data_IF_760847635287
#
_entry.id   IF_760847635287
#
_cell.length_a   1.000
_cell.length_b   1.000
_cell.length_c   1.000
_cell.angle_alpha   90.00
_cell.angle_beta   90.00
_cell.angle_gamma   90.00
#
_symmetry.space_group_name_H-M   'P 1'
#
loop_
_entity.id
_entity.type
_entity.pdbx_description
1 polymer ?
#
# COMPACT_ATOMS: atom_id res chain seq x y z
N UNK A 1 15.87 7.37 13.55
CA UNK A 1 14.69 7.11 14.67
C UNK A 1 14.26 8.09 15.41
N UNK A 2 14.69 9.46 15.66
CA UNK A 2 13.25 10.08 16.58
C UNK A 2 12.63 10.95 15.16
N UNK A 3 13.25 11.36 14.07
CA UNK A 3 11.91 11.84 12.89
C UNK A 3 10.92 11.05 12.79
N UNK A 4 11.03 9.35 12.61
CA UNK A 4 10.07 8.74 12.24
C UNK A 4 9.33 8.33 13.82
N UNK A 5 10.04 8.84 14.66
CA UNK A 5 8.74 8.43 15.92
C UNK A 5 7.60 10.00 16.14
N UNK A 6 9.10 11.22 15.93
CA UNK A 6 7.93 12.21 15.36
C UNK A 6 7.02 12.46 14.33
N UNK A 7 7.30 11.63 13.48
CA UNK A 7 6.27 11.55 12.36
C UNK A 7 4.90 10.31 13.29
N UNK A 8 4.91 9.90 13.79
CA UNK A 8 4.45 8.63 14.21
C UNK A 8 3.38 9.50 14.94
N UNK A 9 4.09 10.33 16.28
CA UNK A 9 3.54 11.00 16.95
C UNK A 9 2.36 12.04 16.21
N UNK A 10 2.67 12.64 15.50
CA UNK A 10 1.68 13.77 14.90
C UNK A 10 0.79 13.25 13.88
N UNK A 11 0.52 12.20 13.35
CA UNK A 11 0.11 10.74 12.89
C UNK A 11 -1.31 10.56 14.04
N UNK A 12 -0.67 10.25 15.35
CA UNK A 12 -1.72 10.08 16.35
C UNK A 12 -2.27 11.30 16.73
N UNK A 13 -1.61 12.63 17.04
CA UNK A 13 -2.50 13.94 17.18
C UNK A 13 -3.79 14.04 16.23
N UNK A 14 -3.07 13.66 14.81
CA UNK A 14 -4.28 13.58 13.54
C UNK A 14 -5.33 12.89 14.18
N UNK A 15 -5.08 11.54 14.45
CA UNK A 15 -6.06 10.83 14.89
C UNK A 15 -7.01 10.78 15.84
N UNK A 16 -6.54 11.45 16.77
CA UNK A 16 -7.03 11.75 18.42
C UNK A 16 -8.16 13.07 17.63
N UNK A 17 -7.46 14.21 17.49
CA UNK A 17 -8.25 15.39 16.44
C UNK A 17 -9.35 15.22 16.25
N UNK A 18 -9.24 14.23 14.66
CA UNK A 18 -10.38 13.79 13.55
C UNK A 18 -11.54 13.11 14.83
N UNK A 19 -10.98 12.29 15.30
CA UNK A 19 -11.73 11.13 16.37
C UNK A 19 -12.74 12.63 17.36
N UNK A 20 -12.17 13.45 17.52
CA UNK A 20 -13.13 13.93 18.19
C UNK A 20 -13.90 14.97 17.49
N UNK A 21 -13.70 15.53 16.27
CA UNK A 21 -14.26 16.23 15.23
C UNK A 21 -15.50 15.40 15.09
N UNK A 22 -15.49 14.19 14.81
CA UNK A 22 -16.37 13.46 13.77
C UNK A 22 -17.33 12.96 15.34
N UNK A 23 -17.12 13.34 16.56
CA UNK A 23 -17.83 12.60 17.71
C UNK A 23 -19.07 13.50 18.17
N UNK A 24 -18.30 15.27 17.32
CA UNK A 24 -19.39 16.57 17.93
C UNK A 24 -20.02 16.81 16.25
N UNK A 25 -19.98 16.51 15.69
CA UNK A 25 -20.61 16.61 14.42
C UNK A 25 -22.07 16.45 14.22
N UNK A 26 -22.60 17.21 14.40
CA UNK A 26 -24.36 17.44 14.21
C UNK A 26 -24.75 16.11 12.79
N UNK A 27 -23.96 16.16 11.76
CA UNK A 27 -24.11 15.98 10.99
C UNK A 27 -22.78 14.72 10.12
N UNK A 28 -22.57 14.00 10.52
CA UNK A 28 -21.74 12.95 10.11
C UNK A 28 -21.36 12.86 8.91
N UNK A 29 -22.21 12.18 8.31
CA UNK A 29 -22.04 11.66 6.78
C UNK A 29 -21.58 13.31 6.06
N UNK A 30 -21.72 14.71 6.43
CA UNK A 30 -21.23 15.77 5.55
C UNK A 30 -19.52 15.56 6.41
N UNK A 31 -19.57 15.46 6.86
CA UNK A 31 -17.76 15.78 7.74
C UNK A 31 -17.26 14.52 7.59
N UNK A 32 -17.51 13.35 7.42
CA UNK A 32 -16.68 11.93 7.40
C UNK A 32 -15.73 12.40 6.74
N UNK A 33 -15.90 12.99 5.44
CA UNK A 33 -14.96 12.78 4.59
C UNK A 33 -14.28 14.68 4.41
N UNK A 34 -14.48 15.05 4.88
CA UNK A 34 -14.03 16.31 4.70
C UNK A 34 -12.77 16.76 4.91
N UNK A 35 -11.43 17.29 4.31
CA UNK A 35 -10.33 17.08 4.62
C UNK A 35 -9.87 18.33 5.80
N UNK A 36 -8.85 18.14 6.08
CA UNK A 36 -8.33 20.02 6.92
C UNK A 36 -7.31 19.90 6.32
N UNK A 37 -6.52 21.15 5.92
CA UNK A 37 -4.86 21.93 6.15
C UNK A 37 -3.96 20.81 6.91
N UNK A 38 -4.03 20.18 8.08
CA UNK A 38 -3.37 19.76 8.85
C UNK A 38 -3.14 18.20 7.74
N UNK A 39 -4.21 17.13 6.91
CA UNK A 39 -3.66 16.11 6.16
C UNK A 39 -2.88 16.56 4.89
N UNK A 40 -3.01 17.67 4.31
CA UNK A 40 -2.33 17.83 3.88
C UNK A 40 -1.01 18.32 3.61
N UNK A 41 -0.85 19.10 4.91
CA UNK A 41 0.55 19.35 5.28
C UNK A 41 1.30 17.89 5.83
N UNK A 42 0.60 16.97 6.40
CA UNK A 42 1.20 15.45 6.58
C UNK A 42 1.26 14.57 5.36
N UNK A 43 0.67 14.67 4.55
CA UNK A 43 1.38 13.87 3.06
C UNK A 43 2.44 14.91 2.48
N UNK A 44 2.48 16.01 2.70
CA UNK A 44 3.83 16.87 1.74
C UNK A 44 5.10 16.31 2.71
N UNK A 45 4.85 16.36 4.10
CA UNK A 45 5.55 16.47 5.60
C UNK A 45 6.33 14.55 5.13
N UNK A 46 5.84 14.19 4.68
CA UNK A 46 5.68 12.48 4.26
C UNK A 46 6.25 12.82 2.34
N UNK A 47 6.03 13.13 2.10
CA UNK A 47 6.31 13.20 0.47
C UNK A 47 8.04 13.58 0.67
N UNK A 48 7.92 14.61 1.27
CA UNK A 48 9.44 15.48 1.60
C UNK A 48 10.58 14.23 2.11
N UNK A 49 9.89 13.75 2.92
CA UNK A 49 10.78 12.80 3.78
C UNK A 49 11.14 11.28 2.91
N UNK A 50 10.46 11.37 1.78
CA UNK A 50 10.41 9.78 0.97
C UNK A 50 11.59 10.71 0.04
N UNK A 51 11.11 11.71 -0.47
CA UNK A 51 11.94 12.42 -1.90
C UNK A 51 13.08 12.54 -1.18
N UNK A 52 13.48 13.13 -0.16
CA UNK A 52 14.91 14.06 -0.16
C UNK A 52 15.48 13.15 0.82
N UNK A 53 15.47 11.73 0.78
CA UNK A 53 16.14 10.34 1.58
C UNK A 53 17.32 10.28 0.58
N UNK A 54 18.60 9.93 1.31
CA UNK A 54 19.92 9.23 0.56
C UNK A 54 20.17 8.45 1.42
N UNK A 55 20.44 7.28 0.08
CA UNK A 55 21.01 6.24 0.67
C UNK A 55 20.54 5.16 1.34
N UNK A 56 18.84 5.31 1.24
CA UNK A 56 18.05 4.44 1.98
C UNK A 56 16.90 4.13 0.99
N UNK A 57 16.97 2.60 1.03
CA UNK A 57 16.53 1.18 0.15
C UNK A 57 17.57 0.29 -0.08
N UNK A 58 18.39 0.50 0.71
CA UNK A 58 19.17 -0.80 0.60
C UNK A 58 19.91 -0.94 -0.88
N UNK A 59 19.88 -2.36 -1.64
CA UNK A 59 20.70 -2.85 -2.84
C UNK A 59 19.49 -1.95 -3.99
N UNK A 60 18.28 -1.87 -4.06
CA UNK A 60 17.64 -1.39 -4.52
C UNK A 60 18.06 0.16 -5.21
N UNK A 61 18.00 0.88 -3.71
CA UNK A 61 18.46 2.44 -4.22
C UNK A 61 19.63 2.43 -5.12
N UNK A 62 20.48 1.97 -4.67
CA UNK A 62 21.89 1.76 -5.99
C UNK A 62 21.71 0.88 -7.01
N UNK A 63 20.58 0.06 -7.50
CA UNK A 63 19.75 -0.34 -8.53
C UNK A 63 19.51 0.38 -9.68
N UNK A 64 18.43 1.04 -8.93
CA UNK A 64 17.86 2.11 -9.38
C UNK A 64 18.46 3.12 -10.08
N UNK A 65 19.38 4.04 -9.21
CA UNK A 65 20.26 4.99 -9.44
C UNK A 65 21.34 4.45 -10.89
N UNK A 66 21.75 2.96 -10.33
CA UNK A 66 22.38 2.56 -12.44
C UNK A 66 21.86 2.47 -13.27
N UNK A 67 20.56 2.18 -13.13
CA UNK A 67 19.06 1.82 -14.53
C UNK A 67 19.10 3.54 -14.46
N UNK A 68 19.11 4.66 -13.57
CA UNK A 68 19.00 5.92 -14.22
C UNK A 68 20.19 6.57 -14.71
N UNK A 69 20.96 6.54 -14.38
CA UNK A 69 22.62 6.43 -15.02
C UNK A 69 22.71 5.92 -16.30
N UNK A 70 22.16 4.36 -16.95
CA UNK A 70 22.23 4.12 -18.19
C UNK A 70 20.92 4.93 -19.26
N UNK A 71 19.81 5.30 -18.37
CA UNK A 71 18.81 6.14 -19.00
C UNK A 71 19.36 7.71 -19.24
N UNK A 72 20.24 7.99 -18.50
CA UNK A 72 20.10 9.74 -18.68
C UNK A 72 21.75 9.41 -20.04
N UNK A 73 22.40 8.72 -20.05
CA UNK A 73 23.61 8.85 -21.10
C UNK A 73 23.10 8.62 -22.38
N UNK A 74 21.29 7.99 -22.57
CA UNK A 74 20.89 8.21 -23.72
C UNK A 74 19.69 8.52 -24.30
N UNK A 75 20.07 9.56 -25.18
CA UNK A 75 18.83 10.48 -25.26
C UNK A 75 18.11 10.05 -26.61
N UNK A 76 17.94 8.93 -26.95
CA UNK A 76 16.81 8.46 -27.93
C UNK A 76 15.63 7.38 -26.99
N UNK A 77 14.62 8.05 -26.63
CA UNK A 77 13.44 7.22 -25.61
C UNK A 77 13.27 5.60 -26.35
N UNK A 78 13.16 5.72 -27.72
CA UNK A 78 12.66 4.35 -28.17
C UNK A 78 13.89 3.36 -28.59
N UNK A 79 15.02 3.90 -28.31
CA UNK A 79 16.44 2.93 -27.48
C UNK A 79 16.17 2.59 -26.80
N UNK A 80 16.23 3.53 -25.52
CA UNK A 80 16.10 3.29 -24.01
C UNK A 80 15.18 2.25 -23.71
N UNK A 81 13.88 2.20 -24.39
CA UNK A 81 13.04 1.20 -24.07
C UNK A 81 13.14 0.15 -24.52
N UNK A 82 14.41 -0.34 -25.80
CA UNK A 82 14.53 -1.56 -26.14
C UNK A 82 15.65 -2.98 -25.22
N UNK A 83 16.01 -1.70 -24.34
CA UNK A 83 17.15 -2.25 -23.55
C UNK A 83 16.91 -2.20 -22.16
N UNK A 84 15.83 -1.31 -21.60
CA UNK A 84 15.83 -0.95 -20.40
C UNK A 84 14.88 -2.29 -19.80
N UNK A 85 15.67 -2.79 -18.55
CA UNK A 85 14.85 -4.26 -17.88
C UNK A 85 13.63 -3.62 -17.42
N UNK A 86 13.57 -2.42 -17.32
CA UNK A 86 11.92 -2.19 -16.27
C UNK A 86 11.11 -1.93 -17.39
N UNK A 87 9.95 -1.58 -16.74
CA UNK A 87 8.39 -1.29 -17.44
C UNK A 87 8.07 -0.25 -18.28
N UNK A 88 7.62 0.36 -19.46
CA UNK A 88 7.41 0.77 -20.98
C UNK A 88 6.97 2.51 -19.50
N UNK A 89 6.38 2.29 -19.03
CA UNK A 89 5.88 3.62 -18.03
C UNK A 89 6.73 4.08 -17.12
N UNK A 90 7.37 3.35 -16.00
CA UNK A 90 8.44 3.89 -15.79
C UNK A 90 9.85 4.42 -16.10
N UNK A 91 10.28 3.78 -17.32
CA UNK A 91 11.15 3.77 -17.93
C UNK A 91 11.18 5.30 -18.88
N UNK A 92 9.92 5.25 -19.19
CA UNK A 92 9.66 6.96 -19.87
C UNK A 92 9.63 7.67 -18.83
N UNK A 93 8.72 7.60 -17.60
CA UNK A 93 9.45 8.73 -16.53
C UNK A 93 10.74 8.97 -16.50
N UNK A 94 11.15 7.75 -15.95
CA UNK A 94 12.75 7.84 -15.83
C UNK A 94 13.45 8.99 -16.62
N UNK A 95 13.65 8.31 -18.39
CA UNK A 95 13.66 9.19 -19.02
C UNK A 95 13.10 10.61 -19.31
N UNK A 96 11.77 11.38 -19.04
CA UNK A 96 11.39 12.29 -18.81
C UNK A 96 12.18 12.95 -17.66
N UNK A 97 12.71 12.42 -16.58
CA UNK A 97 13.15 13.12 -15.47
C UNK A 97 14.82 13.86 -15.83
N UNK A 98 15.71 12.52 -16.66
CA UNK A 98 16.86 12.47 -16.67
C UNK A 98 16.76 13.73 -18.14
N UNK A 99 16.45 13.19 -19.14
CA UNK A 99 16.61 13.96 -20.53
C UNK A 99 15.62 14.91 -20.95
N UNK A 100 14.54 15.21 -20.41
CA UNK A 100 13.64 16.30 -20.36
C UNK A 100 13.70 17.14 -19.38
N UNK A 101 13.69 16.92 -17.98
CA UNK A 101 13.79 17.40 -16.65
C UNK A 101 15.23 18.12 -16.90
N UNK A 102 16.14 17.13 -17.23
CA UNK A 102 17.89 17.82 -16.58
C UNK A 102 17.55 17.61 -15.24
N UNK A 103 16.92 16.21 -14.61
CA UNK A 103 17.06 16.66 -12.58
C UNK A 103 18.47 15.12 -12.56
N UNK A 104 18.71 15.74 -11.39
CA UNK A 104 19.79 14.68 -11.02
C UNK A 104 18.72 13.03 -10.61
N UNK A 105 19.40 11.84 -9.81
CA UNK A 105 18.59 10.44 -9.69
C UNK A 105 17.93 11.21 -8.36
N UNK A 106 18.60 11.78 -7.71
CA UNK A 106 18.04 12.45 -6.30
C UNK A 106 16.99 13.18 -6.55
N UNK A 107 16.93 14.14 -7.48
CA UNK A 107 15.95 14.98 -7.57
C UNK A 107 14.60 14.39 -8.62
N UNK A 108 14.93 12.89 -9.21
CA UNK A 108 13.73 12.32 -9.58
C UNK A 108 12.93 11.67 -8.51
N UNK A 109 14.03 11.36 -7.44
CA UNK A 109 13.13 10.79 -5.79
C UNK A 109 11.80 11.99 -5.55
N UNK A 110 12.54 13.07 -5.71
CA UNK A 110 12.00 14.07 -5.02
C UNK A 110 10.32 13.82 -5.83
N UNK A 111 10.25 14.29 -7.32
CA UNK A 111 9.29 14.30 -8.10
C UNK A 111 8.35 12.99 -8.57
N UNK A 112 9.32 11.69 -7.69
CA UNK A 112 8.57 10.52 -7.65
C UNK A 112 8.06 10.05 -6.42
N UNK A 113 8.43 10.57 -5.53
CA UNK A 113 7.96 11.13 -4.19
C UNK A 113 6.02 11.89 -3.95
N UNK A 114 6.69 13.13 -4.58
CA UNK A 114 5.69 13.86 -4.66
C UNK A 114 4.28 13.12 -4.95
N UNK A 115 4.66 12.75 -6.39
CA UNK A 115 3.47 11.73 -7.70
C UNK A 115 2.99 11.18 -6.06
N UNK A 116 3.53 9.96 -5.92
CA UNK A 116 2.95 9.04 -5.94
C UNK A 116 1.76 9.75 -4.06
N UNK A 117 2.44 10.36 -3.27
CA UNK A 117 1.58 10.90 -2.26
C UNK A 117 0.31 11.79 -2.34
N UNK A 118 0.85 12.27 -3.40
CA UNK A 118 -0.63 13.26 -4.34
C UNK A 118 -1.24 11.85 -4.90
N UNK A 119 -1.12 11.25 -5.62
CA UNK A 119 -2.22 9.88 -5.87
C UNK A 119 -2.83 9.40 -5.19
N UNK A 120 -2.30 8.63 -4.08
CA UNK A 120 -2.83 8.83 -3.21
C UNK A 120 -3.59 8.88 -1.69
N UNK A 121 -3.56 10.37 -1.88
CA UNK A 121 -4.23 11.70 -1.34
C UNK A 121 -5.50 11.28 -2.31
N UNK A 122 -5.26 12.04 -3.65
CA UNK A 122 -6.40 12.23 -4.34
C UNK A 122 -7.32 10.48 -5.00
N UNK A 123 -6.86 9.52 -4.71
CA UNK A 123 -7.54 8.50 -5.02
C UNK A 123 -8.33 7.90 -3.24
N UNK A 124 -7.51 8.37 -2.24
CA UNK A 124 -8.19 7.83 -0.66
C UNK A 124 -9.20 9.11 0.10
N UNK A 125 -8.73 10.17 -0.24
CA UNK A 125 -9.46 10.84 0.00
C UNK A 125 -11.37 10.80 0.27
N UNK A 126 -11.90 10.16 -0.46
CA UNK A 126 -13.67 10.17 -0.99
C UNK A 126 -13.80 8.81 0.21
N UNK A 127 -12.44 8.06 0.79
CA UNK A 127 -13.02 6.85 1.19
C UNK A 127 -12.54 7.01 2.95
N UNK A 128 -11.50 7.81 3.30
CA UNK A 128 -10.65 7.82 4.38
C UNK A 128 -11.34 8.63 5.51
N UNK A 129 -12.10 8.19 6.32
CA UNK A 129 -12.56 9.42 7.47
C UNK A 129 -11.62 9.42 8.15
N UNK A 130 -10.41 8.87 8.35
CA UNK A 130 -9.63 9.44 9.47
C UNK A 130 -8.01 8.81 9.05
N UNK A 131 -7.46 10.04 8.48
CA UNK A 131 -5.93 9.59 7.68
C UNK A 131 -5.13 9.73 8.43
N UNK A 132 -4.75 10.27 10.09
CA UNK A 132 -4.34 10.04 11.45
C UNK A 132 -4.34 8.59 11.49
N UNK A 133 -5.26 7.32 11.74
CA UNK A 133 -5.46 6.23 11.82
C UNK A 133 -4.87 5.35 10.50
N UNK A 134 -4.66 6.22 9.18
CA UNK A 134 -4.31 5.35 7.77
C UNK A 134 -2.62 5.45 8.21
N UNK A 135 -2.01 7.18 8.52
CA UNK A 135 -0.98 7.24 8.57
C UNK A 135 -0.34 6.53 9.12
N UNK A 136 -0.84 6.38 10.58
CA UNK A 136 -0.05 5.11 11.39
C UNK A 136 0.01 3.70 11.04
N UNK A 137 -1.34 3.30 10.22
CA UNK A 137 -1.30 1.78 10.01
C UNK A 137 0.04 1.99 8.51
N UNK A 138 0.00 3.27 7.76
CA UNK A 138 0.90 2.83 6.85
C UNK A 138 2.61 2.88 7.01
N UNK A 139 3.12 3.61 8.31
CA UNK A 139 4.37 3.00 8.91
C UNK A 139 4.03 1.71 9.37
N UNK A 140 3.33 1.29 9.63
CA UNK A 140 3.22 0.17 10.83
C UNK A 140 3.45 -1.05 9.85
N UNK A 141 2.64 -1.48 8.75
CA UNK A 141 2.70 -1.91 7.74
C UNK A 141 4.03 -1.99 6.62
N UNK A 142 4.92 -0.81 7.25
CA UNK A 142 5.97 -0.52 6.30
C UNK A 142 5.87 -0.31 5.04
N UNK A 143 4.47 0.44 4.31
CA UNK A 143 4.26 0.92 3.54
C UNK A 143 4.81 1.98 2.80
N UNK A 144 5.44 2.57 3.63
CA UNK A 144 6.04 3.73 3.83
C UNK A 144 7.44 3.39 3.36
N UNK A 145 7.98 2.66 3.64
CA UNK A 145 9.11 1.72 3.10
C UNK A 145 9.34 1.59 1.86
N UNK A 146 8.31 0.81 1.54
CA UNK A 146 7.49 0.38 0.08
C UNK A 146 8.47 1.41 -1.12
N UNK A 147 8.32 2.96 -0.67
CA UNK A 147 8.10 3.61 -1.13
C UNK A 147 9.64 4.28 -1.91
N UNK A 148 10.78 3.44 -0.73
CA UNK A 148 12.20 3.64 -0.71
C UNK A 148 12.34 2.71 -1.62
N UNK A 149 12.25 1.33 -1.40
CA UNK A 149 12.92 0.22 -2.23
C UNK A 149 11.78 -0.53 -3.61
N UNK A 150 10.43 -0.43 -3.29
CA UNK A 150 9.67 -0.91 -4.38
C UNK A 150 9.20 0.41 -5.02
N UNK A 151 10.08 1.08 -5.48
CA UNK A 151 9.76 2.54 -6.15
C UNK A 151 8.39 2.32 -7.56
N UNK A 152 8.58 1.44 -8.51
CA UNK A 152 7.45 0.95 -9.79
C UNK A 152 6.49 0.97 -9.33
N UNK A 153 6.25 -0.57 -8.02
CA UNK A 153 5.26 -0.87 -7.48
C UNK A 153 4.44 0.23 -6.88
N UNK A 154 5.13 1.20 -6.12
CA UNK A 154 4.59 2.28 -5.65
C UNK A 154 3.76 2.89 -6.03
N UNK A 155 4.20 3.72 -7.55
CA UNK A 155 3.86 4.15 -8.41
C UNK A 155 2.15 3.41 -8.46
N UNK A 156 2.41 2.14 -9.13
CA UNK A 156 1.03 1.52 -9.40
C UNK A 156 0.19 1.12 -8.29
N UNK A 157 0.81 0.92 -6.78
CA UNK A 157 -0.49 1.20 -5.71
C UNK A 157 -1.05 2.58 -5.80
N UNK A 158 -0.40 3.68 -5.50
CA UNK A 158 -1.00 5.17 -5.66
C UNK A 158 -1.89 5.24 -7.14
N UNK A 159 -1.31 4.82 -8.40
CA UNK A 159 -2.40 4.51 -9.50
C UNK A 159 -4.01 3.93 -8.95
N UNK A 160 -3.50 2.63 -8.39
CA UNK A 160 -4.93 1.85 -7.88
C UNK A 160 -5.93 2.25 -7.12
N UNK A 161 -5.54 3.23 -6.30
CA UNK A 161 -6.25 3.83 -5.46
C UNK A 161 -6.83 5.14 -6.06
N UNK A 162 -6.69 5.69 -7.31
CA UNK A 162 -7.18 6.54 -8.21
C UNK A 162 -8.18 5.96 -8.92
N UNK A 163 -8.18 4.94 -9.01
CA UNK A 163 -8.79 3.70 -10.39
C UNK A 163 -9.68 2.89 -9.67
N UNK A 164 -9.83 2.92 -8.17
CA UNK A 164 -10.43 1.93 -7.21
C UNK A 164 -12.33 2.64 -7.36
N UNK A 165 -12.10 3.96 -7.74
CA UNK A 165 -13.62 4.49 -7.40
C UNK A 165 -14.17 3.85 -8.94
N UNK A 166 -13.60 3.35 -9.95
CA UNK A 166 -14.50 2.61 -11.01
C UNK A 166 -14.26 0.80 -10.91
N UNK A 167 -14.38 0.27 -9.52
CA UNK A 167 -14.67 -1.05 -9.48
C UNK A 167 -15.64 -0.44 -7.94
N UNK A 168 -15.67 0.16 -7.55
CA UNK A 168 -16.81 0.47 -7.07
C UNK A 168 -18.21 1.11 -8.09
N UNK A 169 -17.85 1.93 -8.40
CA UNK A 169 -18.91 2.61 -9.58
C UNK A 169 -19.27 1.78 -10.86
N UNK A 170 -18.91 0.40 -10.92
CA UNK A 170 -19.37 -1.28 -11.58
C UNK A 170 -19.17 -0.30 -13.09
N UNK A 171 -17.95 0.07 -13.40
CA UNK A 171 -17.15 1.16 -14.65
C UNK A 171 -15.95 0.32 -15.23
N UNK A 172 -16.21 -0.75 -16.31
CA UNK A 172 -15.88 -2.21 -16.60
C UNK A 172 -14.40 -1.27 -17.53
N UNK A 173 -14.76 -0.69 -18.55
CA UNK A 173 -14.15 -0.44 -19.37
C UNK A 173 -12.89 0.88 -18.86
N UNK A 174 -13.89 2.16 -17.79
CA UNK A 174 -12.65 2.51 -17.07
C UNK A 174 -11.86 2.04 -16.59
N UNK A 175 -12.55 0.51 -15.59
CA UNK A 175 -11.38 0.36 -14.80
C UNK A 175 -9.96 -0.25 -15.51
N UNK A 176 -10.49 -0.97 -16.93
CA UNK A 176 -9.55 -1.84 -17.29
C UNK A 176 -9.01 -1.07 -17.90
N UNK A 177 -8.72 -0.10 -18.46
CA UNK A 177 -8.09 0.90 -19.78
C UNK A 177 -7.23 1.76 -18.34
N UNK A 178 -7.64 2.25 -17.19
CA UNK A 178 -7.10 2.61 -16.52
C UNK A 178 -5.96 1.85 -15.46
N UNK A 179 -6.32 0.25 -15.81
CA UNK A 179 -5.37 -0.43 -14.67
C UNK A 179 -4.21 -0.75 -15.60
N UNK A 180 -4.59 -0.94 -17.41
CA UNK A 180 -3.53 -1.09 -18.29
C UNK A 180 -2.43 -0.07 -17.99
N UNK A 181 -3.00 1.24 -18.34
CA UNK A 181 -2.06 2.22 -18.08
C UNK A 181 -1.03 2.51 -16.50
N UNK A 182 -1.63 1.80 -15.27
CA UNK A 182 -1.29 1.78 -14.29
C UNK A 182 0.25 0.67 -14.44
N UNK A 183 -0.43 -0.19 -14.96
CA UNK A 183 0.30 -1.46 -15.58
C UNK A 183 1.90 -1.77 -16.10
N UNK A 184 1.32 -0.38 -16.78
CA UNK A 184 3.05 0.15 -17.38
C UNK A 184 3.83 0.44 -16.67
N UNK A 185 3.60 0.49 -15.58
CA UNK A 185 4.66 1.42 -14.16
C UNK A 185 5.01 -0.18 -13.93
N UNK A 186 4.12 -1.30 -13.43
CA UNK A 186 4.76 -2.76 -12.86
C UNK A 186 3.83 -3.75 -13.41
N UNK A 187 4.46 -4.46 -13.57
CA UNK A 187 3.16 -5.82 -14.28
C UNK A 187 2.37 -6.59 -13.16
N UNK A 188 3.17 -6.32 -12.12
CA UNK A 188 2.58 -7.14 -11.01
C UNK A 188 1.20 -6.79 -10.63
N UNK A 189 0.71 -5.28 -11.20
CA UNK A 189 -0.78 -4.50 -10.85
C UNK A 189 -1.71 -5.17 -12.05
N UNK A 190 -1.70 -6.42 -12.90
CA UNK A 190 -1.85 -7.00 -13.79
C UNK A 190 -2.99 -8.54 -12.73
N UNK A 191 -2.19 -8.26 -11.78
CA UNK A 191 -2.68 -9.48 -10.74
C UNK A 191 -4.40 -8.54 -10.31
N UNK A 192 -4.66 -7.14 -10.48
CA UNK A 192 -5.53 -6.80 -10.12
C UNK A 192 -6.84 -6.58 -11.62
N UNK A 193 -6.75 -7.28 -12.08
CA UNK A 193 -8.14 -7.78 -12.93
C UNK A 193 -8.77 -8.50 -12.37
N UNK A 194 -8.56 -9.28 -11.54
CA UNK A 194 -9.34 -10.40 -11.05
C UNK A 194 -10.55 -9.44 -10.19
N UNK A 195 -10.12 -8.33 -9.75
CA UNK A 195 -10.33 -7.80 -8.87
C UNK A 195 -11.97 -7.74 -9.38
N UNK A 196 -12.40 -6.67 -10.35
CA UNK A 196 -13.25 -6.64 -10.88
C UNK A 196 -14.76 -7.63 -10.85
N UNK A 197 -14.50 -8.85 -11.79
CA UNK A 197 -15.46 -9.76 -11.21
C UNK A 197 -15.87 -10.21 -9.71
N UNK A 198 -14.82 -10.05 -8.77
CA UNK A 198 -14.66 -10.26 -7.73
C UNK A 198 -15.83 -9.39 -6.99
N UNK A 199 -15.84 -7.57 -7.16
CA UNK A 199 -16.21 -7.10 -7.15
C UNK A 199 -17.79 -6.86 -6.92
N UNK A 200 -18.26 -7.72 -8.04
CA UNK A 200 -19.53 -8.10 -8.56
C UNK A 200 -19.99 -9.07 -7.44
N UNK A 201 -19.46 -9.90 -6.85
CA UNK A 201 -20.10 -10.89 -5.99
C UNK A 201 -21.00 -10.29 -4.95
N UNK A 202 -22.38 -10.41 -5.00
CA UNK A 202 -22.60 -10.11 -3.18
C UNK A 202 -22.73 -10.51 -2.11
N UNK A 203 -22.27 -10.80 -1.06
CA UNK A 203 -22.05 -11.37 -0.22
C UNK A 203 -23.32 -10.88 0.55
N UNK A 204 -23.58 -12.18 0.97
CA UNK A 204 -24.80 -12.38 2.05
C UNK A 204 -24.48 -12.48 3.51
N UNK A 205 -24.84 -11.34 4.53
CA UNK A 205 -24.51 -11.52 5.92
C UNK A 205 -24.76 -12.78 6.71
N UNK A 206 -25.11 -13.63 6.65
CA UNK A 206 -25.59 -15.13 6.68
C UNK A 206 -23.98 -15.92 5.99
N UNK A 207 -23.74 -15.69 5.39
CA UNK A 207 -22.30 -15.97 4.57
C UNK A 207 -21.19 -15.63 5.24
N UNK A 208 -21.29 -14.34 5.96
CA UNK A 208 -20.18 -14.01 6.87
C UNK A 208 -19.72 -15.28 7.86
N UNK A 209 -20.04 -15.89 8.52
CA UNK A 209 -19.62 -16.72 9.36
C UNK A 209 -18.77 -18.03 8.77
N UNK A 210 -19.65 -18.66 7.57
CA UNK A 210 -19.38 -19.34 6.64
C UNK A 210 -17.82 -18.94 6.30
N UNK A 211 -17.71 -17.91 5.45
CA UNK A 211 -16.51 -16.98 4.98
C UNK A 211 -15.08 -17.65 6.33
N UNK A 212 -15.69 -16.63 7.25
CA UNK A 212 -14.40 -16.56 8.50
C UNK A 212 -14.00 -18.89 8.51
N UNK A 213 -14.70 -19.40 9.03
CA UNK A 213 -14.46 -20.63 8.88
C UNK A 213 -13.67 -20.98 7.08
N UNK A 214 -14.27 -21.21 6.73
CA UNK A 214 -13.30 -21.43 5.24
C UNK A 214 -11.56 -21.20 5.30
N UNK A 215 -11.84 -19.33 5.56
CA UNK A 215 -10.88 -19.00 5.39
C UNK A 215 -9.95 -19.38 7.11
N UNK A 216 -10.25 -19.85 8.43
CA UNK A 216 -9.78 -19.80 8.88
C UNK A 216 -9.18 -21.47 9.05
N UNK A 217 -9.42 -22.50 8.59
CA UNK A 217 -9.46 -23.70 8.11
C UNK A 217 -8.31 -23.36 6.95
N UNK A 218 -8.65 -23.30 5.95
CA UNK A 218 -7.40 -22.52 5.08
C UNK A 218 -5.96 -22.15 5.74
N UNK A 219 -6.00 -21.67 6.41
CA UNK A 219 -4.60 -20.97 7.06
C UNK A 219 -3.79 -22.69 7.37
N UNK A 220 -4.17 -23.74 7.52
CA UNK A 220 -3.46 -24.79 7.85
C UNK A 220 -3.01 -25.14 6.44
N UNK A 221 -3.57 -25.15 5.26
CA UNK A 221 -2.94 -25.50 4.16
C UNK A 221 -2.16 -24.40 3.45
N UNK A 222 -1.83 -23.50 4.03
CA UNK A 222 -1.07 -22.17 3.59
C UNK A 222 0.47 -22.82 2.93
N UNK A 223 0.61 -24.05 3.88
CA UNK A 223 2.00 -24.43 3.49
C UNK A 223 2.20 -25.19 1.67
N UNK A 224 1.13 -25.35 1.30
CA UNK A 224 0.64 -26.39 0.32
C UNK A 224 0.69 -25.41 -1.13
N UNK A 225 0.75 -24.07 -0.94
CA UNK A 225 0.40 -23.26 -2.15
C UNK A 225 1.44 -22.86 -2.73
N UNK A 226 2.38 -22.53 -1.77
CA UNK A 226 3.95 -22.24 -2.76
C UNK A 226 4.59 -23.33 -3.48
N UNK A 227 4.35 -24.12 -3.15
CA UNK A 227 4.41 -25.80 -3.77
C UNK A 227 3.15 -25.44 -5.18
N UNK A 228 2.46 -25.80 -5.05
CA UNK A 228 1.30 -25.62 -5.74
C UNK A 228 1.44 -24.84 -6.76
N UNK A 229 1.89 -23.56 -6.57
CA UNK A 229 2.01 -22.40 -7.70
C UNK A 229 3.47 -22.61 -8.23
N UNK A 230 4.80 -23.25 -7.10
CA UNK A 230 5.53 -23.39 -8.79
C UNK A 230 5.76 -25.04 -9.59
N UNK A 231 4.55 -25.61 -9.11
CA UNK A 231 3.99 -26.94 -9.29
C UNK A 231 3.21 -26.56 -11.07
N UNK A 232 2.58 -25.41 -10.84
CA UNK A 232 1.72 -25.13 -12.18
C UNK A 232 2.57 -24.10 -12.87
N UNK A 233 3.17 -23.18 -12.18
CA UNK A 233 3.92 -22.52 -13.36
C UNK A 233 5.26 -23.13 -13.98
N UNK A 234 5.28 -24.55 -13.32
CA UNK A 234 6.43 -24.89 -14.47
C UNK A 234 5.55 -26.26 -15.44
N UNK A 235 4.67 -26.54 -15.26
CA UNK A 235 3.44 -27.04 -16.24
C UNK A 235 3.02 -26.15 -17.52
N UNK A 236 3.15 -24.93 -17.24
CA UNK A 236 2.55 -23.67 -17.85
C UNK A 236 3.97 -23.07 -18.88
N UNK A 237 5.25 -24.46 -18.58
CA UNK A 237 6.29 -23.71 -19.40
C UNK A 237 6.93 -22.64 -19.01
N UNK A 238 7.12 -21.43 -18.28
CA UNK A 238 6.74 -19.80 -17.94
C UNK A 238 8.19 -20.22 -17.44
N UNK A 239 9.30 -20.40 -18.12
CA UNK A 239 10.39 -20.29 -17.69
C UNK A 239 11.25 -19.17 -16.81
N UNK A 240 10.63 -18.07 -17.64
CA UNK A 240 11.02 -16.86 -16.66
C UNK A 240 10.24 -16.79 -15.43
N UNK A 241 9.12 -16.95 -14.80
CA UNK A 241 8.56 -16.68 -14.00
C UNK A 241 8.80 -18.14 -12.96
N UNK A 242 9.28 -19.22 -13.56
CA UNK A 242 10.19 -20.48 -12.78
C UNK A 242 11.19 -19.46 -12.02
N UNK A 243 12.14 -18.88 -13.05
CA UNK A 243 13.37 -18.49 -12.05
C UNK A 243 13.10 -17.28 -11.03
N UNK A 244 11.83 -16.13 -11.50
CA UNK A 244 11.21 -15.51 -10.35
C UNK A 244 10.76 -16.25 -9.17
N UNK A 245 9.75 -17.47 -9.49
CA UNK A 245 9.07 -18.26 -8.86
C UNK A 245 9.85 -18.92 -7.70
N UNK A 246 10.99 -19.04 -8.24
CA UNK A 246 12.25 -20.22 -7.37
C UNK A 246 13.06 -18.85 -6.09
N UNK A 247 13.37 -17.99 -6.97
CA UNK A 247 13.97 -16.96 -6.26
C UNK A 247 13.15 -16.21 -5.16
N UNK A 248 11.78 -16.56 -5.37
CA UNK A 248 10.45 -16.02 -4.07
C UNK A 248 10.10 -17.21 -3.24
N UNK A 249 10.50 -18.41 -3.71
CA UNK A 249 10.14 -19.89 -2.88
C UNK A 249 10.82 -20.04 -1.28
N UNK A 250 12.10 -19.22 -1.45
CA UNK A 250 12.65 -18.92 -0.42
C UNK A 250 12.43 -17.52 0.64
N UNK A 251 11.60 -17.40 0.29
CA UNK A 251 11.05 -16.00 1.07
C UNK A 251 9.93 -16.35 2.22
N UNK A 252 10.52 -15.73 3.79
CA UNK A 252 9.81 -15.92 4.60
C UNK A 252 8.21 -15.30 4.22
N UNK A 253 7.31 -16.22 4.42
CA UNK A 253 5.60 -16.05 4.01
C UNK A 253 5.30 -15.20 4.99
N UNK A 254 3.98 -14.26 4.93
CA UNK A 254 3.74 -14.07 6.63
C UNK A 254 3.62 -13.92 7.30
N UNK A 255 4.15 -13.69 9.00
CA UNK A 255 3.87 -14.34 9.82
C UNK A 255 2.16 -14.60 10.66
N UNK A 256 2.14 -15.27 10.91
CA UNK A 256 0.68 -15.59 11.30
C UNK A 256 0.54 -14.87 12.30
N UNK A 257 0.29 -13.87 13.29
CA UNK A 257 0.27 -12.80 13.35
C UNK A 257 -0.33 -11.73 12.72
N UNK A 258 -0.21 -11.77 11.33
CA UNK A 258 -1.03 -10.66 10.43
C UNK A 258 -2.21 -11.58 10.42
N UNK A 259 -2.41 -13.27 10.41
CA UNK A 259 -3.46 -13.99 9.70
C UNK A 259 -4.55 -13.28 10.64
N UNK A 260 -4.03 -13.47 12.35
CA UNK A 260 -4.62 -13.18 13.42
C UNK A 260 -5.29 -11.93 13.72
N UNK A 261 -3.92 -11.17 13.32
CA UNK A 261 -5.06 -9.01 12.99
C UNK A 261 -5.98 -8.88 12.13
N UNK A 262 -5.90 -9.99 11.29
CA UNK A 262 -7.12 -9.37 10.18
C UNK A 262 -8.25 -10.62 10.47
N UNK A 263 -8.09 -11.69 11.13
CA UNK A 263 -9.13 -12.34 11.64
C UNK A 263 -9.80 -11.76 12.81
N UNK A 264 -9.35 -11.54 13.95
CA UNK A 264 -9.86 -10.26 14.87
C UNK A 264 -10.74 -9.24 14.52
N UNK A 265 -10.19 -8.34 13.05
CA UNK A 265 -10.91 -7.27 12.73
C UNK A 265 -12.36 -7.10 11.85
N UNK A 266 -11.68 -9.21 11.10
CA UNK A 266 -12.75 -9.28 10.86
C UNK A 266 -14.51 -10.01 11.54
N UNK A 267 -14.10 -10.25 12.54
CA UNK A 267 -14.68 -11.01 14.08
C UNK A 267 -15.68 -9.52 14.44
N UNK A 268 -14.30 -8.48 14.71
CA UNK A 268 -15.08 -7.16 14.69
C UNK A 268 -16.01 -6.81 13.93
N UNK A 269 -15.96 -6.65 12.59
CA UNK A 269 -16.21 -6.16 11.30
C UNK A 269 -17.99 -6.82 11.54
N UNK A 270 -18.14 -8.36 11.41
CA UNK A 270 -19.38 -9.46 11.35
C UNK A 270 -20.20 -8.92 12.49
N UNK A 271 -19.42 -8.77 13.73
CA UNK A 271 -20.25 -8.35 15.23
C UNK A 271 -21.13 -6.91 14.87
N UNK A 272 -20.63 -6.05 14.03
CA UNK A 272 -21.09 -4.79 13.87
C UNK A 272 -21.40 -4.41 12.21
N UNK A 273 -21.80 -5.68 11.59
CA UNK A 273 -21.93 -5.47 10.22
C UNK A 273 -22.64 -4.49 9.84
N UNK A 274 -24.57 -4.18 10.48
CA UNK A 274 -25.11 -3.68 10.45
C UNK A 274 -24.82 -2.21 10.81
N UNK A 275 -24.77 -2.03 11.86
CA UNK A 275 -24.47 -0.86 12.27
C UNK A 275 -23.47 0.25 11.05
N UNK A 276 -22.38 -0.72 10.92
CA UNK A 276 -21.26 -0.10 9.58
C UNK A 276 -21.96 0.23 8.59
N UNK A 277 -23.03 -1.36 8.16
CA UNK A 277 -23.83 -0.41 6.82
C UNK A 277 -24.65 0.51 6.64
N UNK A 278 -25.07 0.81 7.83
CA UNK A 278 -26.06 2.11 8.41
C UNK A 278 -25.37 3.58 7.78
N UNK A 279 -24.01 3.58 8.45
CA UNK A 279 -23.93 4.59 9.10
C UNK A 279 -22.65 5.32 8.26
N UNK A 280 -21.73 4.24 7.21
CA UNK A 280 -20.83 4.53 6.73
C UNK A 280 -21.13 4.36 4.88
N UNK A 281 -21.24 4.65 3.96
CA UNK A 281 -21.95 4.99 2.61
C UNK A 281 -20.90 4.04 2.10
N UNK A 282 -19.57 4.23 1.84
CA UNK A 282 -18.55 3.26 1.30
C UNK A 282 -18.48 1.89 1.81
N UNK A 283 -19.51 1.23 2.89
CA UNK A 283 -18.86 0.28 3.81
C UNK A 283 -19.44 -1.25 3.06
N UNK A 284 -20.00 -1.01 1.84
CA UNK A 284 -19.98 -2.38 0.99
C UNK A 284 -18.66 -2.93 0.34
N UNK A 285 -18.08 -1.23 -0.45
CA UNK A 285 -17.44 -1.48 -1.38
C UNK A 285 -15.73 -1.74 -0.12
N UNK A 286 -15.69 -1.30 1.11
CA UNK A 286 -14.65 -1.29 2.05
C UNK A 286 -14.70 -2.78 2.52
N UNK A 287 -15.84 -3.54 2.73
CA UNK A 287 -16.13 -4.82 3.38
C UNK A 287 -15.79 -5.54 2.28
N UNK A 288 -15.87 -5.53 0.81
CA UNK A 288 -15.81 -6.42 0.26
C UNK A 288 -13.98 -6.60 -0.50
N UNK A 289 -13.40 -5.17 -0.18
CA UNK A 289 -11.75 -5.17 -0.13
C UNK A 289 -11.28 -6.01 0.93
N UNK A 290 -11.71 -5.89 2.09
CA UNK A 290 -11.29 -6.22 2.82
C UNK A 290 -11.75 -8.36 2.79
N UNK A 291 -12.65 -8.65 2.65
CA UNK A 291 -12.53 -10.08 2.04
C UNK A 291 -11.80 -10.20 1.11
N UNK A 292 -11.41 -10.20 0.27
CA UNK A 292 -10.82 -10.14 -0.74
C UNK A 292 -9.16 -10.41 -0.19
N UNK A 293 -8.79 -9.48 0.51
CA UNK A 293 -7.74 -9.76 1.38
C UNK A 293 -7.57 -11.05 2.17
N UNK A 294 -8.52 -11.75 2.56
CA UNK A 294 -8.38 -12.83 3.73
C UNK A 294 -7.96 -14.03 2.88
N UNK A 295 -7.96 -14.05 1.72
CA UNK A 295 -7.34 -15.58 1.45
C UNK A 295 -6.02 -15.06 1.37
N UNK A 296 -5.53 -14.31 1.02
CA UNK A 296 -3.63 -13.63 1.08
C UNK A 296 -3.36 -13.51 2.29
N UNK A 297 -3.49 -13.64 3.23
CA UNK A 297 -3.28 -13.55 4.70
C UNK A 297 -3.54 -15.10 5.44
N UNK A 298 -4.47 -15.42 4.56
CA UNK A 298 -4.87 -17.01 5.13
C UNK A 298 -4.18 -18.13 4.40
N UNK A 299 -4.59 -18.77 3.09
CA UNK A 299 -4.02 -19.73 2.28
C UNK A 299 -2.88 -19.20 1.67
N UNK A 300 -2.67 -17.95 1.03
CA UNK A 300 -1.78 -17.55 0.40
C UNK A 300 -0.37 -16.93 1.07
N UNK A 301 -0.39 -16.87 2.41
CA UNK A 301 0.27 -16.50 3.24
C UNK A 301 1.72 -16.75 2.64
N UNK A 302 2.01 -17.89 2.69
CA UNK A 302 3.26 -18.65 2.01
C UNK A 302 3.59 -18.59 0.50
N UNK A 303 2.87 -17.34 -0.19
CA UNK A 303 3.02 -16.96 -1.67
C UNK A 303 3.45 -15.93 -1.80
N UNK A 304 4.90 -15.42 -1.28
CA UNK A 304 5.14 -14.44 -1.49
C UNK A 304 4.34 -13.29 -2.84
N UNK A 305 4.57 -13.58 -3.62
CA UNK A 305 4.37 -12.83 -5.04
C UNK A 305 2.73 -11.98 -4.59
N UNK A 306 1.58 -13.03 -4.14
CA UNK A 306 0.45 -12.68 -3.39
C UNK A 306 0.31 -11.75 -2.36
N UNK A 307 1.52 -11.95 -1.44
CA UNK A 307 1.42 -11.12 -0.48
C UNK A 307 2.01 -9.94 -0.76
N UNK A 308 3.17 -9.65 -1.79
CA UNK A 308 3.03 -8.61 -2.38
C UNK A 308 2.17 -7.27 -2.97
N UNK A 309 1.08 -7.79 -3.33
CA UNK A 309 -0.29 -7.40 -3.58
C UNK A 309 -1.03 -6.57 -2.51
N UNK A 310 -0.65 -6.90 -1.08
CA UNK A 310 -1.50 -6.25 0.01
C UNK A 310 -1.69 -5.18 -0.05
N UNK A 311 -0.49 -4.09 -0.04
CA UNK A 311 -0.10 -3.00 -0.59
C UNK A 311 -1.18 -2.07 -1.12
N UNK A 312 -2.14 -2.97 -2.41
CA UNK A 312 -2.93 -2.12 -2.87
C UNK A 312 -4.42 -2.25 -2.40
N UNK A 313 -4.45 -3.14 -0.93
CA UNK A 313 -5.73 -3.70 -0.27
C UNK A 313 -5.28 -2.80 1.23
N UNK A 314 -4.19 -2.73 1.64
CA UNK A 314 -4.44 -1.77 2.95
C UNK A 314 -5.44 -0.89 3.20
N UNK A 315 -5.66 0.43 2.44
CA UNK A 315 -6.89 1.08 2.93
C UNK A 315 -8.16 0.45 3.31
N UNK A 316 -8.52 -0.46 2.41
CA UNK A 316 -9.78 -1.64 3.27
C UNK A 316 -9.69 -1.84 4.72
N UNK A 317 -8.38 -2.16 5.21
CA UNK A 317 -8.05 -2.20 6.53
C UNK A 317 -8.23 -1.04 7.64
N UNK A 318 -7.34 -0.11 7.04
CA UNK A 318 -7.22 1.46 7.93
C UNK A 318 -8.71 2.33 8.13
N UNK A 319 -9.47 1.84 6.72
CA UNK A 319 -11.09 2.03 6.67
C UNK A 319 -11.76 1.31 7.70
N UNK A 320 -11.40 0.08 7.60
CA UNK A 320 -12.53 -0.92 8.46
C UNK A 320 -12.24 -0.60 9.88
N UNK A 321 -10.94 -0.77 10.51
CA UNK A 321 -10.53 -0.23 11.57
C UNK A 321 -11.68 0.85 12.14
N UNK A 322 -11.04 1.95 11.43
CA UNK A 322 -11.97 3.19 11.62
C UNK A 322 -13.28 3.05 12.34
N UNK A 323 -13.98 2.07 10.73
CA UNK A 323 -15.51 1.65 10.77
C UNK A 323 -16.09 0.90 12.03
N UNK A 324 -15.06 0.22 12.56
CA UNK A 324 -15.20 -1.01 13.99
C UNK A 324 -15.20 0.14 15.11
N UNK A 325 -14.40 0.99 14.87
CA UNK A 325 -14.29 2.15 16.02
C UNK A 325 -15.51 3.20 16.15
N UNK A 326 -15.98 3.31 16.00
CA UNK A 326 -16.99 4.26 15.57
C UNK A 326 -18.45 3.80 15.77
N UNK A 327 -18.66 2.52 15.62
CA UNK A 327 -19.86 1.79 15.98
C UNK A 327 -19.61 0.90 17.01
N UNK A 328 -18.54 0.88 17.81
CA UNK A 328 -18.11 -0.21 19.21
C UNK A 328 -18.30 1.03 19.97
N UNK A 329 -18.82 0.19 21.75
CA UNK A 329 -19.43 0.72 22.60
C UNK A 329 -17.58 0.79 23.47
N UNK A 330 -16.77 -0.27 23.12
CA UNK A 330 -15.81 -0.02 23.74
C UNK A 330 -14.84 0.79 22.81
N UNK A 331 -14.89 1.66 22.30
CA UNK A 331 -14.24 3.06 21.16
C UNK A 331 -12.64 2.93 22.20
N UNK A 332 -12.35 3.62 22.90
CA UNK A 332 -11.65 3.78 23.62
C UNK A 332 -10.14 2.45 23.39
N UNK A 333 -10.49 1.79 24.19
CA UNK A 333 -10.13 0.34 24.03
C UNK A 333 -9.67 -0.17 22.18
N UNK A 334 -10.50 -0.07 21.62
CA UNK A 334 -9.84 -0.21 20.49
C UNK A 334 -8.86 0.50 19.76
N UNK A 335 -9.65 1.75 19.55
CA UNK A 335 -8.26 2.81 19.84
C UNK A 335 -7.26 2.52 20.24
N UNK A 336 -6.66 2.15 21.50
CA UNK A 336 -5.67 1.98 22.06
C UNK A 336 -5.06 0.85 21.71
N UNK A 337 -5.38 -0.15 21.89
CA UNK A 337 -5.16 -1.33 20.87
C UNK A 337 -4.43 -1.15 19.70
N UNK A 338 -5.01 -0.32 18.73
CA UNK A 338 -4.62 -0.27 17.49
C UNK A 338 -3.32 0.64 17.82
N UNK A 339 -3.32 1.69 18.54
CA UNK A 339 -2.66 2.33 18.54
C UNK A 339 -1.06 1.96 18.82
N UNK A 340 -1.38 1.02 20.21
CA UNK A 340 -0.18 0.09 20.14
C UNK A 340 0.38 -0.84 19.49
N UNK A 341 -0.58 -1.62 18.60
CA UNK A 341 0.03 -2.46 17.49
C UNK A 341 0.81 -1.79 16.56
N UNK A 342 0.27 -0.24 16.03
CA UNK A 342 1.24 0.05 14.98
C UNK A 342 2.43 0.81 15.59
N UNK A 343 2.45 1.01 16.59
CA UNK A 343 4.10 1.20 17.69
C UNK A 343 4.72 0.47 17.60
N UNK A 344 4.78 -0.77 18.07
CA UNK A 344 5.32 -1.62 18.64
C UNK A 344 5.59 -2.12 17.23
N UNK A 345 4.83 -2.89 16.61
CA UNK A 345 5.44 -3.11 15.07
C UNK A 345 5.91 -2.56 13.98
N UNK A 346 5.58 -1.14 14.31
CA UNK A 346 6.68 0.25 13.79
C UNK A 346 8.29 -0.33 13.90
N UNK A 347 8.01 -0.17 15.49
CA UNK A 347 9.32 -0.47 16.00
C UNK A 347 10.44 -1.83 15.64
N UNK A 348 9.26 -2.38 16.16
CA UNK A 348 10.19 -3.96 15.63
C UNK A 348 10.61 -3.92 14.06
N UNK A 349 9.99 -3.50 12.90
CA UNK A 349 10.75 -3.19 11.56
C UNK A 349 11.67 -2.09 11.67
N UNK A 350 11.69 -1.53 12.26
CA UNK A 350 12.43 -0.15 12.10
C UNK A 350 13.32 -0.76 12.90
N UNK A 351 13.93 -1.49 13.94
CA UNK A 351 15.04 -1.99 14.32
C UNK A 351 15.51 -3.18 13.17
N UNK A 352 14.51 -4.31 12.96
CA UNK A 352 14.79 -6.12 12.22
C UNK A 352 14.97 -5.39 11.26
N UNK A 353 14.73 -4.70 9.83
CA UNK A 353 14.73 -4.45 8.91
C UNK A 353 16.06 -3.70 8.39
N UNK A 354 16.41 -4.23 7.50
CA UNK A 354 17.47 -3.49 6.64
C UNK A 354 18.98 -3.12 7.44
N UNK A 355 18.83 -4.49 8.70
CA UNK A 355 19.75 -4.93 10.20
C UNK A 355 19.76 -3.04 10.36
N UNK A 356 18.74 -2.67 10.59
CA UNK A 356 18.49 -1.22 11.64
C UNK A 356 19.47 0.13 10.66
N UNK A 357 19.64 -0.19 9.28
CA UNK A 357 20.32 1.22 8.26
C UNK A 357 18.84 1.87 8.65
N UNK A 358 17.79 1.80 8.39
CA UNK A 358 16.53 2.53 7.75
C UNK A 358 16.29 3.16 9.27
N UNK A 359 16.86 3.10 10.04
CA UNK A 359 16.49 4.06 11.23
C UNK A 359 17.54 5.65 11.34
N UNK A 360 18.22 5.21 10.70
CA UNK A 360 19.43 6.69 10.43
C UNK A 360 18.59 7.28 9.32
N UNK A 361 17.36 8.18 9.20
CA UNK A 361 17.40 8.91 8.33
C UNK A 361 18.60 9.79 7.62
N UNK A 362 18.65 9.66 6.45
CA UNK A 362 19.55 10.77 5.95
C UNK A 362 18.97 11.23 4.60
N UNK A 363 19.47 12.35 4.36
CA UNK A 363 19.05 13.21 3.54
C UNK A 363 20.48 14.08 2.48
N UNK A 364 20.12 14.00 1.34
CA UNK A 364 20.84 14.60 0.32
C UNK A 364 20.86 16.09 0.19
N UNK A 365 19.60 16.87 1.14
CA UNK A 365 19.38 18.35 0.84
C UNK A 365 20.64 19.42 1.51
N UNK A 366 21.72 18.88 2.20
CA UNK A 366 23.04 19.05 3.12
C UNK A 366 24.05 18.62 2.33
N UNK A 367 24.14 17.82 1.21
CA UNK A 367 24.93 17.62 0.91
C UNK A 367 25.52 18.17 -0.14
N UNK A 368 26.89 19.11 -0.10
CA UNK A 368 27.36 20.05 -0.92
C UNK A 368 27.52 19.48 -2.56
N UNK A 369 27.58 18.32 -2.61
CA UNK A 369 28.04 17.29 -4.10
C UNK A 369 26.80 16.77 -4.66
N UNK A 370 25.56 17.10 -4.06
CA UNK A 370 24.52 16.61 -4.65
C UNK A 370 23.26 17.62 -5.12
N UNK A 371 22.57 17.53 -6.18
CA UNK A 371 21.37 18.77 -7.12
C UNK A 371 20.67 17.89 -7.22
N UNK A 372 19.77 19.04 -7.14
CA UNK A 372 18.22 18.79 -7.64
C UNK A 372 18.67 18.63 -9.36
N UNK A 373 18.81 19.33 -9.75
CA UNK A 373 19.29 19.28 -11.62
C UNK A 373 20.41 18.99 -11.60
N UNK A 374 20.50 18.58 -12.90
CA UNK A 374 22.13 18.00 -13.51
C UNK A 374 22.97 19.33 -13.91
#
# INVERSE_FOLDING_TARGET
MVLYLFMFFVCFILAVSRNRQLQYANNINSCLYKQNYSVVLNIFIFACISGFRYKLGGTDYDYYRYVYDLVNGEHNLLKTLTYSQYEVGYTTFVYLCANVLHLSYEGSLVVEAFIFYILMYVGLKKYMPNWGIFLMFFMYKMFFYVTFVAMRQAFTVAGFFVIMRYLEERKPLKYYASLALVATFHYGALLLFVLYPLFGLKIKKERLKTIAVIFGVSTFFSGLTGTSLNFVVSILGLSQLEDKAAGYSGGAGLNILYTIEYFLLYIFMVRNYDKIKQRFQHADFVIMMFIIVLPIVTLFRSTEILVRELPYLYPSYAILIYYVYAVSKNRKIIFSVFVLLCLSGFLKYMIQFDNGHFMYYRTWLFNPNIYFLQ
#
